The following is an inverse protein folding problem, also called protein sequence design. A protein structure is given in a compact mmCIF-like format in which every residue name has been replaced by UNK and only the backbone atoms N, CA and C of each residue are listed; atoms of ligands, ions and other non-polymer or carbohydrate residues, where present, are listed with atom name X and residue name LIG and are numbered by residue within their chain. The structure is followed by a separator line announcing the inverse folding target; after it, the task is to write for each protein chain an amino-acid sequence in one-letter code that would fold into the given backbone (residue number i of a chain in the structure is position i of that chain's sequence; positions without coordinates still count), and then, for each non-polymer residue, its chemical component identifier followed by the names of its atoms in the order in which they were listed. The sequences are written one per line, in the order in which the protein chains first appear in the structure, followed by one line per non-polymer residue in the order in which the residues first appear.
data_IF_271653675875
#
_entry.id   IF_271653675875
#
_cell.length_a   1.000
_cell.length_b   1.000
_cell.length_c   1.000
_cell.angle_alpha   90.00
_cell.angle_beta   90.00
_cell.angle_gamma   90.00
#
_symmetry.space_group_name_H-M   'P 1'
#
loop_
_entity.id
_entity.type
_entity.pdbx_description
1 polymer ?
#
# COMPACT_ATOMS: atom_id res chain seq x y z
N UNK A 1 6.06 -12.50 20.13
CA UNK A 1 7.10 -12.40 19.15
C UNK A 1 8.06 -13.67 20.12
N UNK A 2 8.69 -14.78 18.63
CA UNK A 2 9.31 -15.68 19.57
C UNK A 2 10.28 -15.84 18.27
N UNK A 3 12.08 -15.66 18.47
CA UNK A 3 12.75 -15.83 18.07
C UNK A 3 13.15 -17.46 17.80
N UNK A 4 12.61 -18.32 16.93
CA UNK A 4 13.73 -19.75 16.62
C UNK A 4 14.53 -19.66 15.63
N UNK A 5 15.15 -21.27 16.05
CA UNK A 5 16.22 -21.32 15.38
C UNK A 5 16.25 -22.94 14.85
N UNK A 6 15.80 -22.93 13.86
CA UNK A 6 15.32 -24.48 13.15
C UNK A 6 16.68 -24.93 12.35
N UNK A 7 16.94 -26.21 13.38
CA UNK A 7 18.21 -26.73 12.70
C UNK A 7 17.49 -28.03 11.77
N UNK A 8 18.34 -28.58 10.53
CA UNK A 8 17.93 -29.80 9.58
C UNK A 8 18.15 -30.58 11.00
N UNK A 9 17.46 -31.67 10.69
CA UNK A 9 18.16 -32.98 11.18
C UNK A 9 19.12 -33.21 10.35
N UNK A 10 19.75 -34.32 11.56
CA UNK A 10 20.96 -34.65 10.92
C UNK A 10 20.35 -36.23 9.92
N UNK A 11 21.44 -36.83 8.94
CA UNK A 11 21.37 -38.31 8.01
C UNK A 11 22.05 -38.96 8.89
N UNK A 12 21.42 -40.05 9.58
CA UNK A 12 22.24 -41.33 10.14
C UNK A 12 22.87 -41.79 8.72
N UNK A 13 24.17 -42.25 8.81
CA UNK A 13 25.06 -42.79 7.67
C UNK A 13 25.04 -44.22 7.79
N UNK A 14 24.46 -44.71 8.81
CA UNK A 14 24.17 -46.62 7.88
C UNK A 14 22.86 -46.49 7.55
N UNK A 15 22.06 -45.59 8.43
CA UNK A 15 20.69 -46.30 7.73
C UNK A 15 19.59 -45.48 6.24
N UNK A 16 20.42 -44.22 5.99
CA UNK A 16 20.25 -43.16 5.52
C UNK A 16 18.79 -42.15 5.39
N UNK A 17 18.04 -42.56 7.04
CA UNK A 17 17.25 -41.97 7.25
C UNK A 17 18.03 -40.70 8.26
N UNK A 18 17.01 -39.14 7.63
CA UNK A 18 17.15 -38.17 8.58
C UNK A 18 15.72 -37.90 9.29
N UNK A 19 16.84 -37.42 10.18
CA UNK A 19 15.81 -37.03 11.74
C UNK A 19 15.11 -35.92 11.60
N UNK A 20 14.32 -35.13 12.42
CA UNK A 20 13.27 -34.79 12.38
C UNK A 20 14.42 -33.60 12.54
N UNK A 21 13.83 -32.59 12.41
CA UNK A 21 14.42 -30.77 12.34
C UNK A 21 14.13 -30.37 14.16
N UNK A 22 15.57 -30.43 14.60
CA UNK A 22 15.54 -29.66 15.76
C UNK A 22 15.18 -28.00 15.81
N UNK A 23 14.02 -27.72 16.96
CA UNK A 23 13.55 -25.79 17.09
C UNK A 23 14.35 -26.10 18.19
N UNK A 24 15.41 -24.67 18.39
CA UNK A 24 15.64 -24.24 19.73
C UNK A 24 15.36 -22.80 19.71
N UNK A 25 14.37 -22.60 21.00
CA UNK A 25 13.84 -21.55 21.86
C UNK A 25 15.03 -20.59 21.91
N UNK A 26 15.46 -19.19 21.64
CA UNK A 26 16.24 -18.21 21.74
C UNK A 26 16.07 -17.10 22.55
N UNK A 27 14.30 -16.60 22.15
CA UNK A 27 14.09 -15.23 22.40
C UNK A 27 12.79 -15.29 22.34
N UNK A 28 11.55 -14.38 23.57
CA UNK A 28 10.38 -13.86 23.45
C UNK A 28 10.27 -13.25 23.39
N UNK A 29 9.46 -12.01 23.29
CA UNK A 29 9.33 -10.04 23.40
C UNK A 29 7.87 -10.74 23.46
N UNK A 30 7.40 -9.66 24.58
CA UNK A 30 5.84 -9.21 24.86
C UNK A 30 5.85 -8.39 22.96
N UNK A 31 4.35 -8.04 23.11
CA UNK A 31 3.78 -7.50 21.77
C UNK A 31 4.06 -6.31 21.50
N UNK A 32 3.95 -5.63 22.88
CA UNK A 32 3.96 -4.32 23.13
C UNK A 32 5.82 -3.46 22.79
N UNK A 33 6.65 -4.73 23.44
CA UNK A 33 7.90 -4.92 23.23
C UNK A 33 8.66 -4.99 22.21
N UNK A 34 7.75 -5.25 20.85
CA UNK A 34 7.75 -5.39 19.64
C UNK A 34 8.24 -4.39 19.17
N UNK A 35 7.40 -3.25 18.45
CA UNK A 35 7.47 -2.10 18.00
C UNK A 35 8.56 -0.97 18.22
N UNK A 36 9.09 -0.89 19.55
CA UNK A 36 10.18 -0.48 20.04
C UNK A 36 11.72 -0.93 19.17
N UNK A 37 11.65 -2.14 19.55
CA UNK A 37 12.70 -3.40 18.84
C UNK A 37 12.74 -3.09 17.60
N UNK A 38 11.52 -3.32 16.46
CA UNK A 38 11.94 -3.52 14.82
C UNK A 38 11.66 -1.99 14.58
N UNK A 39 10.80 -1.58 15.11
CA UNK A 39 10.62 -0.16 14.06
C UNK A 39 11.46 0.99 14.81
N UNK A 40 12.15 1.34 13.15
CA UNK A 40 13.29 1.89 13.45
C UNK A 40 13.35 3.51 12.67
N UNK A 41 12.20 3.21 11.34
CA UNK A 41 12.42 4.86 10.61
C UNK A 41 10.53 4.68 10.80
N UNK A 42 10.24 5.75 10.54
CA UNK A 42 8.98 6.72 10.28
C UNK A 42 8.51 7.38 8.84
N UNK A 43 8.10 6.23 8.15
CA UNK A 43 8.02 7.21 6.96
C UNK A 43 6.34 7.75 6.91
N UNK A 44 6.48 8.91 6.69
CA UNK A 44 5.10 9.64 6.17
C UNK A 44 5.02 10.23 5.28
N UNK A 45 3.71 9.33 4.51
CA UNK A 45 3.16 9.90 3.47
C UNK A 45 1.83 11.16 3.07
N UNK A 46 2.17 12.07 2.86
CA UNK A 46 1.49 13.20 2.35
C UNK A 46 1.30 13.71 1.26
N UNK A 47 -0.10 14.10 0.59
CA UNK A 47 -0.29 14.50 -0.41
C UNK A 47 0.25 15.65 -0.23
N UNK A 48 0.57 16.24 -1.82
CA UNK A 48 0.80 18.01 -1.39
C UNK A 48 -0.60 19.17 -0.94
N UNK A 49 -1.96 18.25 -1.79
CA UNK A 49 -2.85 19.24 -1.22
C UNK A 49 -2.97 18.92 -0.04
N UNK A 50 -2.97 18.10 0.91
CA UNK A 50 -3.24 18.43 2.08
C UNK A 50 -2.11 19.06 2.91
N UNK A 51 -1.06 19.63 2.50
CA UNK A 51 0.19 20.50 3.25
C UNK A 51 -0.27 21.92 3.50
N UNK A 52 -1.65 22.38 4.43
CA UNK A 52 -1.76 23.13 4.79
C UNK A 52 -1.14 23.62 6.24
N UNK A 53 -1.21 24.93 6.48
CA UNK A 53 -0.84 25.60 7.97
C UNK A 53 -0.99 24.75 8.57
N UNK A 54 -2.39 24.17 9.77
CA UNK A 54 -3.10 24.04 10.20
C UNK A 54 -2.98 22.57 10.48
N UNK A 55 -2.45 21.54 9.95
CA UNK A 55 -2.20 20.00 9.44
C UNK A 55 -0.37 20.03 9.76
N UNK A 56 0.31 20.90 9.60
CA UNK A 56 1.44 21.12 9.67
C UNK A 56 1.86 21.62 11.30
N UNK A 57 0.96 22.02 11.61
CA UNK A 57 1.04 22.98 13.33
C UNK A 57 1.30 21.73 13.77
N UNK A 58 -0.32 21.09 13.74
CA UNK A 58 -1.05 19.48 14.35
C UNK A 58 0.00 18.88 14.54
N UNK A 59 0.82 18.01 13.54
CA UNK A 59 1.59 17.21 12.97
C UNK A 59 2.68 17.48 13.78
N UNK A 60 3.41 18.89 13.62
CA UNK A 60 4.83 19.34 14.88
C UNK A 60 4.28 19.11 15.85
N UNK A 61 3.50 19.15 16.74
CA UNK A 61 3.04 18.88 17.98
C UNK A 61 3.25 17.77 18.15
N UNK A 62 2.44 16.85 17.46
CA UNK A 62 2.48 15.46 17.80
C UNK A 62 4.00 14.86 18.01
N UNK A 63 4.33 15.36 16.96
CA UNK A 63 6.15 14.48 16.61
C UNK A 63 6.75 15.22 18.40
N UNK A 64 6.61 16.63 18.99
CA UNK A 64 6.96 17.42 19.42
C UNK A 64 6.90 16.05 21.05
N UNK A 65 5.64 16.26 21.01
CA UNK A 65 4.75 15.55 22.30
C UNK A 65 5.63 14.24 22.26
N UNK A 66 6.04 13.03 21.53
CA UNK A 66 6.50 11.88 21.05
C UNK A 66 7.93 11.87 20.76
N UNK A 67 8.61 12.43 20.86
CA UNK A 67 10.33 13.07 20.97
C UNK A 67 10.99 11.33 21.37
N UNK A 68 12.22 11.05 20.43
CA UNK A 68 12.52 9.92 20.54
C UNK A 68 13.86 9.93 20.04
N UNK A 69 14.59 8.46 19.24
CA UNK A 69 15.38 8.68 18.79
C UNK A 69 15.60 8.11 17.07
N UNK A 70 14.12 7.60 16.78
CA UNK A 70 13.93 6.75 15.75
C UNK A 70 13.78 8.15 14.48
N UNK A 71 14.42 8.25 13.71
CA UNK A 71 14.09 9.04 11.96
C UNK A 71 13.13 9.05 11.75
N UNK A 72 12.60 10.36 10.91
CA UNK A 72 11.63 10.18 10.15
C UNK A 72 11.86 10.78 9.06
N UNK A 73 10.69 10.28 7.98
CA UNK A 73 11.40 10.88 7.10
C UNK A 73 9.79 10.73 6.03
N UNK A 74 9.52 12.27 5.67
CA UNK A 74 8.62 12.61 4.65
C UNK A 74 8.50 12.20 3.58
N UNK A 75 7.36 11.69 3.00
CA UNK A 75 7.31 11.58 1.40
C UNK A 75 5.99 12.43 0.87
N UNK A 76 6.13 12.87 0.39
CA UNK A 76 4.87 14.07 -0.26
C UNK A 76 5.20 13.55 -1.78
N UNK A 77 3.74 13.45 -1.75
CA UNK A 77 3.39 12.84 -3.56
C UNK A 77 2.25 14.04 -3.73
N UNK A 78 2.53 14.18 -5.43
CA UNK A 78 1.58 14.76 -6.07
C UNK A 78 0.84 13.82 -6.73
N UNK A 79 -0.52 13.16 -6.51
CA UNK A 79 -1.38 12.44 -7.42
C UNK A 79 -2.05 13.39 -7.83
N UNK A 80 -2.02 12.82 -9.30
CA UNK A 80 -3.14 13.56 -10.39
C UNK A 80 -4.10 11.94 -10.83
N UNK A 81 -5.29 12.75 -10.71
CA UNK A 81 -6.46 11.79 -10.67
C UNK A 81 -6.57 11.81 -12.96
N UNK A 82 -6.44 10.60 -13.31
CA UNK A 82 -6.77 10.75 -15.17
C UNK A 82 -7.91 9.69 -15.21
N UNK A 83 -8.99 10.28 -16.12
CA UNK A 83 -9.94 10.00 -16.55
C UNK A 83 -9.85 9.54 -17.56
N UNK A 84 -9.77 8.17 -17.26
CA UNK A 84 -9.29 7.37 -19.18
C UNK A 84 -10.81 6.76 -19.60
N UNK A 85 -11.43 7.13 -20.51
CA UNK A 85 -12.65 7.36 -21.51
C UNK A 85 -11.93 5.68 -22.32
N UNK A 86 -12.11 4.26 -21.44
CA UNK A 86 -11.95 3.27 -22.65
C UNK A 86 -13.28 2.87 -23.46
N UNK A 87 -12.72 3.64 -24.75
CA UNK A 87 -13.40 3.67 -25.86
C UNK A 87 -12.96 1.91 -25.90
N UNK A 88 -14.26 0.99 -25.57
CA UNK A 88 -13.84 -0.45 -25.84
C UNK A 88 -14.10 -0.54 -27.65
N UNK A 89 -12.86 -0.44 -28.17
CA UNK A 89 -12.78 -0.75 -30.06
C UNK A 89 -12.98 -1.87 -29.92
N UNK A 90 -14.55 -2.38 -29.50
CA UNK A 90 -14.63 -4.27 -30.41
C UNK A 90 -14.33 -3.83 -31.85
N UNK A 91 -13.67 -4.89 -32.36
CA UNK A 91 -13.24 -4.51 -33.53
C UNK A 91 -13.96 -4.90 -34.35
N UNK A 92 -15.10 -4.06 -35.28
CA UNK A 92 -15.82 -4.68 -36.29
C UNK A 92 -15.37 -4.78 -37.25
N UNK A 93 -15.52 -6.65 -37.15
CA UNK A 93 -14.93 -6.85 -38.81
C UNK A 93 -16.04 -6.18 -39.78
N UNK A 94 -15.28 -5.89 -40.81
CA UNK A 94 -16.16 -5.67 -41.64
C UNK A 94 -16.88 -7.23 -42.65
N UNK A 95 -18.36 -7.14 -42.13
CA UNK A 95 -19.38 -8.36 -42.45
C UNK A 95 -19.47 -7.87 -43.67
N UNK A 96 -18.86 -8.34 -45.17
CA UNK A 96 -19.34 -7.90 -46.61
C UNK A 96 -20.95 -8.21 -46.50
N UNK A 97 -21.83 -7.30 -47.01
CA UNK A 97 -22.77 -7.69 -46.83
C UNK A 97 -22.76 -7.81 -48.52
N UNK A 98 -23.34 -8.97 -48.85
CA UNK A 98 -23.33 -9.54 -50.31
C UNK A 98 -25.48 -9.80 -50.04
N UNK A 99 -26.31 -9.30 -50.61
CA UNK A 99 -27.46 -9.32 -51.02
C UNK A 99 -28.61 -9.46 -50.36
N UNK A 100 -29.88 -8.91 -50.26
CA UNK A 100 -30.79 -8.87 -50.46
C UNK A 100 -31.52 -9.80 -49.77
N UNK A 101 -32.73 -9.71 -48.72
CA UNK A 101 -33.60 -10.06 -48.52
C UNK A 101 -34.39 -9.39 -47.30
N UNK A 102 -35.48 -8.24 -48.79
CA UNK A 102 -36.64 -7.63 -47.59
C UNK A 102 -37.79 -8.95 -47.29
N UNK A 103 -37.71 -9.15 -45.18
CA UNK A 103 -39.27 -9.22 -45.03
C UNK A 103 -39.24 -8.79 -44.10
N UNK A 104 -40.71 -8.43 -43.81
CA UNK A 104 -41.50 -7.87 -42.99
C UNK A 104 -41.64 -8.09 -42.01
N UNK A 105 -41.13 -7.93 -40.66
CA UNK A 105 -41.94 -7.91 -39.43
C UNK A 105 -41.06 -6.90 -38.47
N UNK A 106 -41.83 -5.85 -37.72
CA UNK A 106 -41.42 -4.99 -37.02
C UNK A 106 -41.33 -5.49 -35.76
N UNK A 107 -39.93 -5.37 -35.08
CA UNK A 107 -39.44 -5.46 -33.34
C UNK A 107 -38.92 -5.25 -33.10
N UNK A 108 -38.92 -4.08 -32.17
CA UNK A 108 -37.85 -3.09 -31.45
C UNK A 108 -36.52 -3.53 -31.39
N UNK A 109 -35.42 -2.98 -32.23
CA UNK A 109 -34.20 -3.08 -32.10
C UNK A 109 -34.08 -2.27 -30.64
N UNK A 110 -34.02 -3.12 -29.59
CA UNK A 110 -32.99 -2.00 -28.42
C UNK A 110 -31.64 -2.12 -29.00
N UNK A 111 -32.14 -0.82 -29.00
CA UNK A 111 -30.16 -0.17 -29.27
C UNK A 111 -29.98 -0.13 -27.57
N UNK A 112 -28.65 -1.34 -27.55
CA UNK A 112 -27.80 -1.20 -26.28
C UNK A 112 -26.54 -0.39 -26.50
N UNK A 113 -27.46 1.18 -26.03
CA UNK A 113 -26.20 2.25 -25.61
C UNK A 113 -25.23 1.95 -24.57
N UNK A 114 -24.11 1.34 -25.02
CA UNK A 114 -23.38 0.98 -23.98
C UNK A 114 -22.80 2.39 -23.45
N UNK A 115 -23.08 2.66 -22.63
CA UNK A 115 -22.31 3.89 -21.65
C UNK A 115 -20.76 3.59 -21.33
N UNK A 116 -20.11 4.53 -21.68
CA UNK A 116 -18.47 4.52 -21.85
C UNK A 116 -18.38 4.34 -20.04
N UNK A 117 -17.82 3.40 -19.72
CA UNK A 117 -17.22 2.95 -18.12
C UNK A 117 -16.51 4.22 -18.00
N UNK A 118 -16.08 4.92 -17.88
CA UNK A 118 -15.24 6.40 -16.83
C UNK A 118 -14.40 5.19 -15.85
N UNK A 119 -13.15 5.34 -16.08
CA UNK A 119 -12.21 4.33 -14.78
C UNK A 119 -11.83 5.57 -14.86
N UNK A 120 -11.19 5.93 -13.72
CA UNK A 120 -9.99 7.30 -12.89
C UNK A 120 -9.10 6.28 -12.24
N UNK A 121 -8.01 6.28 -12.80
CA UNK A 121 -7.26 6.17 -12.15
C UNK A 121 -6.42 6.88 -11.44
N UNK A 122 -5.52 6.98 -10.74
CA UNK A 122 -4.95 7.79 -9.53
C UNK A 122 -3.24 7.32 -9.62
N UNK A 123 -2.50 7.91 -10.46
CA UNK A 123 -0.95 8.11 -10.67
C UNK A 123 -0.23 9.18 -9.68
N UNK A 124 0.82 8.96 -9.43
CA UNK A 124 1.58 9.70 -8.46
C UNK A 124 2.71 10.57 -10.03
N UNK A 125 2.27 12.02 -10.05
CA UNK A 125 2.77 12.91 -10.71
C UNK A 125 4.23 12.92 -10.38
N UNK A 126 4.70 13.42 -9.44
CA UNK A 126 5.67 13.90 -8.40
C UNK A 126 5.72 13.05 -6.84
N UNK A 127 6.72 12.57 -6.32
CA UNK A 127 7.65 12.30 -5.17
C UNK A 127 8.74 13.03 -4.81
N UNK A 128 8.37 13.76 -3.48
CA UNK A 128 9.77 13.94 -2.87
C UNK A 128 9.98 13.34 -1.45
N UNK A 129 11.16 12.82 -1.36
CA UNK A 129 11.25 12.51 -0.19
C UNK A 129 12.52 12.78 0.22
N UNK A 130 12.43 13.27 2.14
CA UNK A 130 12.08 14.44 2.51
C UNK A 130 13.08 13.73 3.96
N UNK A 131 13.91 13.29 4.33
CA UNK A 131 14.83 12.89 5.50
C UNK A 131 14.85 14.18 6.49
N UNK A 132 14.56 13.69 7.62
CA UNK A 132 14.15 14.74 8.75
C UNK A 132 15.66 14.69 9.59
N UNK A 133 16.39 15.46 9.64
CA UNK A 133 17.71 15.62 10.21
C UNK A 133 17.47 15.84 11.81
N UNK A 134 16.79 16.49 12.22
CA UNK A 134 16.61 17.17 13.49
C UNK A 134 15.50 16.37 14.10
N UNK A 135 14.28 16.43 13.34
CA UNK A 135 13.18 15.54 14.17
C UNK A 135 13.44 14.00 14.20
N UNK A 136 13.76 13.66 15.59
CA UNK A 136 12.99 12.40 15.83
C UNK A 136 12.12 12.12 16.91
N UNK A 137 11.36 10.64 16.70
CA UNK A 137 10.17 10.39 17.31
C UNK A 137 10.60 8.95 18.22
N UNK A 138 10.00 8.68 19.25
CA UNK A 138 9.32 7.11 20.04
C UNK A 138 8.35 7.18 19.05
N UNK A 139 8.46 5.96 18.57
CA UNK A 139 7.67 5.38 17.73
C UNK A 139 6.75 4.71 18.41
N UNK A 140 5.54 4.81 18.68
CA UNK A 140 4.51 3.78 19.69
C UNK A 140 3.34 3.77 19.57
N UNK A 141 2.68 2.96 20.06
CA UNK A 141 1.37 2.88 19.73
C UNK A 141 0.23 3.87 19.99
N UNK A 142 0.51 5.26 20.70
CA UNK A 142 -0.56 5.94 20.72
C UNK A 142 0.07 7.14 19.24
N UNK A 143 1.43 7.27 19.17
CA UNK A 143 1.67 8.24 18.28
C UNK A 143 0.77 7.36 16.93
N UNK A 144 1.40 5.86 16.67
CA UNK A 144 0.34 5.26 15.61
C UNK A 144 -1.30 6.35 15.53
N UNK A 145 -1.58 5.71 16.15
CA UNK A 145 -3.03 5.50 16.34
C UNK A 145 -3.59 7.29 16.62
N UNK A 146 -2.74 8.27 16.86
CA UNK A 146 -2.61 9.72 16.50
C UNK A 146 -2.62 10.09 14.82
N UNK A 147 -1.84 9.36 14.63
CA UNK A 147 -1.38 9.36 12.94
C UNK A 147 -2.44 9.08 12.07
N UNK A 148 -2.98 7.92 12.55
CA UNK A 148 -4.42 7.29 12.14
C UNK A 148 -5.55 8.26 12.02
N UNK A 149 -5.85 8.55 13.31
CA UNK A 149 -6.89 9.34 13.37
C UNK A 149 -7.10 10.83 11.90
N UNK A 150 -5.72 11.36 12.48
CA UNK A 150 -5.56 12.43 11.67
C UNK A 150 -5.43 12.22 9.91
N UNK A 151 -5.68 11.08 9.93
CA UNK A 151 -5.89 10.18 8.17
C UNK A 151 -4.33 10.12 7.18
N UNK A 152 -3.20 10.55 8.40
CA UNK A 152 -1.83 10.51 7.50
C UNK A 152 -1.40 8.97 7.57
N UNK A 153 -0.89 8.67 5.77
CA UNK A 153 -1.06 7.83 5.56
C UNK A 153 1.03 7.62 6.32
N UNK A 154 1.19 6.29 6.69
CA UNK A 154 2.85 5.96 6.96
C UNK A 154 2.51 4.48 6.87
N UNK A 155 4.79 4.36 7.41
CA UNK A 155 5.07 3.16 7.18
C UNK A 155 6.28 2.82 7.98
N UNK A 156 6.22 1.58 8.33
CA UNK A 156 7.53 1.50 9.78
C UNK A 156 8.52 0.60 8.66
N UNK A 157 10.08 0.75 9.15
CA UNK A 157 10.98 0.18 8.88
C UNK A 157 12.22 -0.33 9.94
#
# INVERSE_FOLDING_TARGET
YFKINVKEGWVNRETGKKSDPRIQFLDAKMLADVLPTFAKKLFIHLDIKDLHSNFVAELNELFAANAGDNSVTFEVMELEKIKTTVADVSLITPIDVDEEVIDEAGEDVEMNIEVPVEKEEVIVKTKLSMPSRKLKVKISSELLQELEKMQVNFKLN
#
